data_IF_307132629381
#
_entry.id   IF_307132629381
#
_cell.length_a   1.000
_cell.length_b   1.000
_cell.length_c   1.000
_cell.angle_alpha   90.00
_cell.angle_beta   90.00
_cell.angle_gamma   90.00
#
_symmetry.space_group_name_H-M   'P 1'
#
loop_
_entity.id
_entity.type
_entity.pdbx_description
1 polymer ?
#
# COMPACT_ATOMS: atom_id res chain seq x y z
N UNK A 1 14.04 12.24 -15.15
CA UNK A 1 14.37 10.72 -14.34
C UNK A 1 14.54 11.06 -12.65
N UNK A 2 15.54 12.13 -12.70
CA UNK A 2 15.42 12.41 -10.90
C UNK A 2 14.34 12.58 -10.37
N UNK A 3 13.73 14.09 -11.00
CA UNK A 3 12.28 14.85 -10.23
C UNK A 3 11.05 13.62 -9.90
N UNK A 4 11.10 12.71 -11.29
CA UNK A 4 10.02 12.00 -11.12
C UNK A 4 10.64 10.79 -10.27
N UNK A 5 11.37 9.94 -9.64
CA UNK A 5 12.16 9.35 -9.06
C UNK A 5 11.83 9.58 -7.57
N UNK A 6 12.27 11.40 -7.26
CA UNK A 6 11.60 11.94 -6.02
C UNK A 6 10.76 12.29 -5.49
N UNK A 7 9.28 12.75 -6.59
CA UNK A 7 8.44 12.94 -6.43
C UNK A 7 7.37 11.90 -6.48
N UNK A 8 8.06 10.35 -7.06
CA UNK A 8 6.93 9.62 -6.60
C UNK A 8 6.97 8.62 -5.77
N UNK A 9 8.45 8.62 -5.14
CA UNK A 9 9.00 8.08 -4.08
C UNK A 9 8.70 8.76 -3.05
N UNK A 10 8.67 9.85 -3.04
CA UNK A 10 8.34 10.91 -1.68
C UNK A 10 6.82 10.66 -1.74
N UNK A 11 5.87 10.84 -2.35
CA UNK A 11 4.74 10.50 -2.51
C UNK A 11 4.36 9.34 -1.74
N UNK A 12 5.23 8.18 -2.15
CA UNK A 12 5.05 6.70 -1.77
C UNK A 12 4.91 6.73 -0.10
N UNK A 13 6.00 7.22 0.34
CA UNK A 13 6.51 7.43 1.63
C UNK A 13 5.43 8.06 2.20
N UNK A 14 4.67 9.08 1.89
CA UNK A 14 3.48 9.58 3.23
C UNK A 14 2.45 8.84 2.84
N UNK A 15 1.95 8.26 1.90
CA UNK A 15 0.50 7.51 1.00
C UNK A 15 0.86 5.72 1.56
N UNK A 16 1.82 5.44 1.94
CA UNK A 16 1.87 4.21 2.17
C UNK A 16 1.04 3.95 3.78
N UNK A 17 2.15 4.83 4.94
CA UNK A 17 1.76 4.32 6.01
C UNK A 17 0.54 5.21 6.84
N UNK A 18 0.04 6.28 5.77
CA UNK A 18 -1.55 7.10 5.70
C UNK A 18 -2.63 5.69 5.62
N UNK A 19 -2.30 5.00 4.49
CA UNK A 19 -3.43 3.84 3.94
C UNK A 19 -3.22 3.00 4.51
N UNK A 20 -2.40 2.50 5.23
CA UNK A 20 -2.35 1.70 6.57
C UNK A 20 -2.82 2.16 7.89
N UNK A 21 -3.53 3.10 8.26
CA UNK A 21 -3.71 3.81 9.36
C UNK A 21 -2.75 3.50 10.52
N UNK A 22 -1.40 3.73 10.19
CA UNK A 22 -0.23 3.74 10.78
C UNK A 22 0.37 4.98 11.80
N UNK A 23 -0.20 6.05 10.90
CA UNK A 23 0.34 7.18 11.60
C UNK A 23 -0.41 6.95 12.77
N UNK A 24 -1.78 6.86 12.67
CA UNK A 24 -2.78 6.71 14.47
C UNK A 24 -2.66 5.68 15.34
N UNK A 25 -2.46 4.38 14.50
CA UNK A 25 -2.33 3.32 15.42
C UNK A 25 -0.39 2.48 15.84
N UNK A 26 0.61 3.09 14.90
CA UNK A 26 1.81 2.69 14.95
C UNK A 26 2.56 3.40 14.44
N UNK A 27 2.71 4.86 15.51
CA UNK A 27 3.68 6.08 14.82
C UNK A 27 5.20 5.51 14.98
N UNK A 28 5.56 4.42 15.54
CA UNK A 28 7.46 4.01 15.14
C UNK A 28 7.14 3.17 14.10
N UNK A 29 6.56 2.58 13.46
CA UNK A 29 6.71 1.94 11.86
C UNK A 29 6.12 2.61 10.93
N UNK A 30 5.07 3.68 11.12
CA UNK A 30 5.10 4.43 9.92
C UNK A 30 6.44 5.75 10.25
N UNK A 31 7.43 6.23 10.77
CA UNK A 31 8.39 6.91 10.76
C UNK A 31 9.22 6.19 9.94
N UNK A 32 9.32 4.88 10.49
CA UNK A 32 10.13 4.04 9.90
C UNK A 32 10.33 3.24 8.35
N UNK A 33 9.03 3.64 7.81
CA UNK A 33 8.41 3.32 6.64
C UNK A 33 8.87 4.34 5.61
N UNK A 34 8.68 5.74 6.19
CA UNK A 34 8.36 6.94 5.75
C UNK A 34 10.56 7.45 5.34
N UNK A 35 11.17 7.05 6.16
CA UNK A 35 12.44 6.90 6.44
C UNK A 35 13.11 5.96 5.75
N UNK A 36 12.90 4.83 5.56
CA UNK A 36 13.39 3.59 4.64
C UNK A 36 13.34 4.08 3.35
N UNK A 37 12.33 4.45 2.98
CA UNK A 37 11.58 4.94 1.70
C UNK A 37 12.35 6.06 1.11
N UNK A 38 12.11 6.98 1.92
CA UNK A 38 12.90 8.64 1.30
C UNK A 38 14.49 8.30 0.90
N UNK A 39 14.77 7.82 1.76
CA UNK A 39 16.66 7.22 1.74
C UNK A 39 16.73 6.75 0.61
N UNK A 40 15.94 5.23 0.37
CA UNK A 40 15.96 4.75 -1.30
C UNK A 40 15.42 5.49 -1.99
N UNK A 41 14.77 6.25 -2.03
CA UNK A 41 14.22 7.81 -3.34
C UNK A 41 15.50 8.89 -3.53
N UNK A 42 15.95 8.41 -2.70
CA UNK A 42 17.20 9.73 -2.68
C UNK A 42 18.77 9.04 -2.48
N UNK A 43 18.95 7.90 -2.71
CA UNK A 43 19.66 7.11 -2.66
C UNK A 43 21.13 7.20 -4.11
N UNK A 44 20.36 7.62 -5.20
CA UNK A 44 21.17 7.53 -6.33
C UNK A 44 21.80 8.98 -6.59
N UNK A 45 21.44 10.15 -5.74
CA UNK A 45 21.30 11.74 -6.10
C UNK A 45 21.73 12.24 -4.40
N UNK A 46 22.76 11.19 -3.49
CA UNK A 46 22.93 11.81 -2.19
C UNK A 46 24.10 13.03 -2.69
N UNK A 47 24.62 13.09 -3.60
CA UNK A 47 25.47 13.94 -4.38
C UNK A 47 25.11 15.72 -4.65
N UNK A 48 23.83 15.25 -4.70
CA UNK A 48 23.24 16.64 -5.18
C UNK A 48 22.17 17.61 -4.02
N UNK A 49 22.02 18.97 -3.71
CA UNK A 49 21.41 19.30 -2.63
C UNK A 49 19.73 19.36 -2.85
N UNK A 50 19.62 19.49 -3.69
CA UNK A 50 17.89 19.38 -4.57
C UNK A 50 17.56 18.16 -3.64
N UNK A 51 17.81 17.11 -3.07
CA UNK A 51 16.95 15.87 -2.62
C UNK A 51 17.02 15.69 -1.69
N UNK A 52 17.66 16.82 -0.54
CA UNK A 52 17.71 16.76 0.60
C UNK A 52 17.17 17.64 1.01
N UNK A 53 16.64 18.81 0.16
CA UNK A 53 15.32 19.99 0.51
C UNK A 53 13.82 19.29 0.29
N UNK A 54 14.23 17.88 -0.73
CA UNK A 54 12.90 17.25 -0.40
C UNK A 54 12.72 16.49 0.72
N UNK A 55 13.55 15.80 1.08
CA UNK A 55 13.63 15.14 2.07
C UNK A 55 13.52 16.00 3.71
N UNK A 56 13.88 16.74 3.47
CA UNK A 56 12.95 17.55 5.03
C UNK A 56 11.80 18.07 4.69
N UNK A 57 11.18 18.07 3.62
CA UNK A 57 9.60 18.79 3.51
C UNK A 57 8.95 17.30 3.89
N UNK A 58 9.56 16.25 3.41
CA UNK A 58 8.45 14.80 3.81
C UNK A 58 8.48 14.40 5.14
N UNK A 59 9.86 14.80 5.76
CA UNK A 59 9.87 14.38 6.91
C UNK A 59 9.29 15.30 7.79
N UNK A 60 9.02 16.82 7.74
CA UNK A 60 8.04 17.71 8.31
C UNK A 60 6.85 17.62 8.19
N UNK A 61 6.24 17.06 6.54
CA UNK A 61 5.06 16.56 6.62
C UNK A 61 4.60 15.32 7.26
N UNK A 62 5.26 14.12 7.27
CA UNK A 62 5.19 13.21 8.38
C UNK A 62 4.97 13.41 9.76
N UNK A 63 6.19 14.09 10.45
CA UNK A 63 5.71 14.30 11.65
C UNK A 63 4.61 15.26 12.09
N UNK A 64 4.27 16.78 10.79
CA UNK A 64 3.00 17.10 11.17
C UNK A 64 2.00 16.22 10.97
N UNK A 65 1.80 15.33 10.37
CA UNK A 65 0.70 14.35 9.88
C UNK A 65 0.56 13.20 11.56
N UNK A 66 1.74 12.97 11.88
CA UNK A 66 1.72 12.25 13.05
C UNK A 66 1.15 13.11 14.74
N UNK A 67 1.45 14.17 14.06
CA UNK A 67 0.90 15.11 15.67
C UNK A 67 -0.54 15.54 15.44
N UNK A 68 -0.67 15.86 14.22
CA UNK A 68 -2.44 16.02 13.89
C UNK A 68 -3.14 14.84 13.86
N UNK A 69 -2.74 13.38 13.60
CA UNK A 69 -3.68 12.68 13.82
C UNK A 69 -4.08 12.23 14.75
N UNK A 70 -2.77 12.97 16.60
CA UNK A 70 -2.60 11.68 17.84
C UNK A 70 -3.85 12.80 18.33
N UNK A 71 -4.66 11.66 18.89
CA UNK A 71 -5.80 11.59 20.10
C UNK A 71 -4.92 11.09 21.73
N UNK A 72 -4.32 12.33 21.85
CA UNK A 72 -4.27 12.50 23.62
C UNK A 72 -2.94 11.00 24.37
N UNK A 73 -2.64 10.21 23.89
CA UNK A 73 -1.83 9.06 24.24
C UNK A 73 -0.38 9.66 24.70
N UNK A 74 0.40 8.95 25.55
CA UNK A 74 1.97 9.56 25.42
C UNK A 74 2.58 8.36 25.20
N UNK A 75 3.80 8.96 24.67
CA UNK A 75 4.23 8.06 23.63
C UNK A 75 4.70 6.70 24.24
N UNK A 76 4.10 5.68 23.70
CA UNK A 76 4.26 4.44 23.45
C UNK A 76 4.96 4.21 22.09
N UNK A 77 6.35 3.85 21.96
CA UNK A 77 7.32 3.74 20.73
C UNK A 77 7.10 2.35 20.68
N UNK A 78 5.26 2.11 20.02
CA UNK A 78 4.68 1.02 19.91
C UNK A 78 5.94 0.21 18.36
N UNK A 79 7.16 0.02 18.64
CA UNK A 79 8.15 -0.87 18.20
C UNK A 79 7.86 -2.29 18.07
N UNK A 80 7.24 -2.54 19.20
CA UNK A 80 7.56 -3.91 19.76
C UNK A 80 5.70 -4.27 20.50
N UNK A 81 4.47 -4.42 20.37
CA UNK A 81 3.84 -5.62 20.96
C UNK A 81 3.61 -6.69 20.47
N UNK A 82 4.68 -7.39 20.49
CA UNK A 82 4.90 -8.57 19.98
C UNK A 82 5.49 -9.91 21.31
N UNK A 83 4.13 -10.39 21.89
CA UNK A 83 4.67 -10.90 22.70
C UNK A 83 5.48 -12.12 22.50
N UNK A 84 6.84 -12.01 22.10
CA UNK A 84 7.81 -12.89 21.50
C UNK A 84 8.13 -14.11 22.42
N UNK A 85 7.93 -13.99 23.61
CA UNK A 85 8.40 -14.63 24.29
C UNK A 85 7.51 -15.09 25.46
N UNK A 86 6.77 -16.19 25.22
CA UNK A 86 5.82 -17.37 26.22
C UNK A 86 6.73 -18.04 26.26
N UNK A 87 7.04 -17.92 27.41
CA UNK A 87 7.34 -19.14 28.40
C UNK A 87 7.26 -20.37 28.22
N UNK A 88 6.89 -21.20 26.89
CA UNK A 88 6.94 -22.72 27.03
C UNK A 88 7.42 -23.43 25.93
N UNK A 89 7.09 -24.70 26.26
CA UNK A 89 8.10 -26.04 25.99
C UNK A 89 7.74 -25.92 24.19
N UNK A 90 6.49 -25.12 23.36
CA UNK A 90 6.30 -24.66 22.57
C UNK A 90 7.29 -23.84 21.35
N UNK A 91 7.45 -23.02 22.28
CA UNK A 91 8.59 -21.93 22.05
C UNK A 91 9.93 -22.18 21.76
N UNK A 92 10.39 -23.48 22.18
CA UNK A 92 11.64 -23.71 22.02
C UNK A 92 11.75 -24.77 20.26
N UNK A 93 11.03 -25.53 19.82
CA UNK A 93 10.04 -25.58 18.58
C UNK A 93 10.32 -24.62 17.40
N UNK A 94 9.73 -23.58 17.76
CA UNK A 94 9.56 -22.71 16.74
C UNK A 94 11.07 -21.30 16.75
N UNK A 95 11.90 -21.11 17.42
CA UNK A 95 13.07 -21.50 17.71
C UNK A 95 13.99 -22.11 16.85
N UNK A 96 13.96 -23.46 16.87
CA UNK A 96 14.65 -23.92 16.15
C UNK A 96 14.21 -24.06 14.34
N UNK A 97 12.67 -23.89 14.54
CA UNK A 97 11.94 -23.34 13.06
C UNK A 97 12.61 -22.19 12.96
N UNK A 98 12.73 -20.99 12.75
CA UNK A 98 12.86 -20.25 12.58
C UNK A 98 14.57 -19.79 12.58
N UNK A 99 15.00 -20.87 13.27
CA UNK A 99 16.88 -20.83 13.19
C UNK A 99 17.17 -21.56 12.05
N UNK A 100 16.48 -22.39 11.51
CA UNK A 100 16.62 -23.20 10.38
C UNK A 100 16.08 -22.41 9.11
N UNK A 101 14.93 -21.45 9.35
CA UNK A 101 14.38 -20.57 8.12
C UNK A 101 15.79 -19.78 7.94
N UNK A 102 15.89 -19.07 8.76
CA UNK A 102 17.29 -17.84 8.94
C UNK A 102 18.22 -18.39 7.92
N UNK A 103 19.13 -19.92 8.54
CA UNK A 103 20.22 -20.52 8.17
C UNK A 103 19.83 -20.84 6.52
N UNK A 104 18.63 -21.39 6.03
CA UNK A 104 18.55 -21.37 4.84
C UNK A 104 18.58 -20.34 3.94
N UNK A 105 18.16 -19.09 4.46
CA UNK A 105 17.92 -17.61 3.64
C UNK A 105 19.27 -17.42 3.65
N UNK A 106 20.41 -17.79 4.72
CA UNK A 106 21.46 -17.19 4.26
C UNK A 106 22.51 -17.97 3.78
N UNK A 107 21.93 -19.33 3.73
CA UNK A 107 22.95 -20.29 2.58
C UNK A 107 22.41 -19.69 1.13
N UNK A 108 20.63 -19.34 0.89
CA UNK A 108 20.03 -19.00 -0.46
C UNK A 108 20.96 -17.57 -0.64
N UNK A 109 21.16 -17.01 0.34
CA UNK A 109 21.83 -15.74 -0.34
C UNK A 109 23.75 -15.10 -0.27
N UNK A 110 24.21 -16.71 0.31
CA UNK A 110 25.44 -17.00 0.12
C UNK A 110 25.68 -17.79 -1.58
N UNK A 111 25.04 -18.55 -1.73
CA UNK A 111 24.64 -19.38 -2.97
C UNK A 111 24.45 -18.08 -4.61
N UNK A 112 23.29 -17.40 -4.03
CA UNK A 112 23.02 -17.07 -5.37
C UNK A 112 23.44 -14.97 -5.02
N UNK A 113 24.79 -14.77 -3.77
CA UNK A 113 24.80 -14.05 -3.50
C UNK A 113 25.47 -12.53 -4.54
N UNK A 114 26.15 -12.68 -5.61
CA UNK A 114 26.83 -12.06 -6.10
C UNK A 114 25.87 -11.71 -7.43
N UNK A 115 25.45 -12.47 -7.77
CA UNK A 115 24.06 -12.55 -8.83
C UNK A 115 22.86 -11.56 -8.08
N UNK A 116 22.52 -12.01 -7.04
CA UNK A 116 21.28 -11.60 -6.44
C UNK A 116 21.77 -9.71 -5.76
N UNK A 117 22.90 -9.70 -5.23
CA UNK A 117 23.01 -8.25 -4.90
C UNK A 117 23.24 -7.33 -5.90
N UNK A 118 24.26 -7.88 -7.32
CA UNK A 118 24.26 -7.37 -8.64
C UNK A 118 22.40 -6.88 -9.00
N UNK A 119 21.71 -7.63 -9.67
CA UNK A 119 20.43 -7.64 -10.17
C UNK A 119 19.63 -6.24 -9.00
N UNK A 120 19.70 -6.91 -7.35
CA UNK A 120 19.41 -6.01 -6.36
C UNK A 120 20.10 -4.23 -6.18
N UNK A 121 21.24 -4.29 -6.71
CA UNK A 121 21.69 -3.25 -7.02
C UNK A 121 21.39 -2.18 -8.54
N UNK A 122 21.39 -3.52 -9.47
CA UNK A 122 20.84 -2.79 -10.38
C UNK A 122 19.05 -2.27 -10.26
N UNK A 123 18.09 -3.01 -9.67
CA UNK A 123 16.97 -2.48 -9.31
C UNK A 123 16.68 -1.17 -8.58
N UNK A 124 17.65 -1.29 -7.23
CA UNK A 124 17.86 -0.47 -6.91
C UNK A 124 18.62 1.29 -7.51
N UNK A 125 19.20 1.24 -8.13
CA UNK A 125 19.62 2.61 -9.05
C UNK A 125 18.48 2.94 -10.10
N UNK A 126 18.09 1.92 -10.20
CA UNK A 126 17.17 1.87 -11.71
C UNK A 126 16.04 2.71 -11.44
N UNK A 127 15.74 3.86 -12.19
CA UNK A 127 14.87 5.41 -11.57
C UNK A 127 13.89 4.82 -12.36
N UNK A 128 13.26 3.94 -13.25
CA UNK A 128 12.38 3.53 -13.70
C UNK A 128 11.73 2.50 -12.49
N UNK A 129 12.16 1.69 -11.91
CA UNK A 129 12.02 0.87 -11.30
C UNK A 129 11.31 1.56 -9.96
N UNK A 130 12.20 2.56 -9.84
CA UNK A 130 12.07 3.41 -8.61
C UNK A 130 10.68 3.97 -8.43
N UNK A 131 10.41 4.95 -9.80
CA UNK A 131 9.12 5.03 -10.30
C UNK A 131 7.79 4.14 -10.25
N UNK A 132 8.00 3.22 -10.75
CA UNK A 132 6.64 2.09 -10.89
C UNK A 132 6.26 1.65 -9.45
N UNK A 133 7.64 1.23 -8.73
CA UNK A 133 7.06 0.59 -7.80
C UNK A 133 6.65 1.28 -6.64
N UNK A 134 7.01 2.62 -6.91
CA UNK A 134 6.53 4.16 -6.21
C UNK A 134 4.67 4.32 -6.45
N UNK A 135 4.76 4.28 -7.50
CA UNK A 135 3.73 4.58 -7.69
C UNK A 135 2.72 3.40 -8.34
N UNK A 136 3.25 2.12 -7.68
CA UNK A 136 2.08 1.03 -7.70
C UNK A 136 1.84 0.84 -6.15
N UNK A 137 2.62 1.62 -5.22
CA UNK A 137 1.96 1.65 -3.73
C UNK A 137 1.57 2.86 -3.75
N UNK A 138 1.66 3.68 -3.93
CA UNK A 138 0.52 4.85 -4.19
C UNK A 138 -0.76 4.81 -4.54
N UNK A 139 -0.77 3.89 -6.03
CA UNK A 139 -2.26 2.84 -6.34
C UNK A 139 -2.89 2.27 -5.59
N UNK A 140 -1.95 1.20 -4.80
CA UNK A 140 -2.85 0.33 -3.76
C UNK A 140 -3.22 1.05 -2.26
N UNK A 141 -2.50 1.59 -1.90
CA UNK A 141 -2.52 2.16 -0.53
C UNK A 141 -3.46 3.57 -0.66
N UNK A 142 -2.75 4.49 -1.42
CA UNK A 142 -3.66 5.80 -2.01
C UNK A 142 -4.73 5.58 -2.42
N UNK A 143 -5.07 4.67 -3.40
CA UNK A 143 -6.41 4.33 -4.18
C UNK A 143 -7.09 3.71 -2.43
N UNK A 144 -6.58 2.48 -2.29
CA UNK A 144 -7.72 2.15 -0.81
C UNK A 144 -7.92 3.37 -0.05
N UNK A 145 -7.54 4.49 0.55
CA UNK A 145 -8.16 5.53 0.83
C UNK A 145 -8.91 6.31 0.45
N UNK A 146 -8.66 6.81 -1.38
CA UNK A 146 -9.87 7.32 -1.76
C UNK A 146 -10.96 6.55 -2.03
N UNK A 147 -10.71 5.21 -2.42
CA UNK A 147 -11.97 4.25 -2.03
C UNK A 147 -12.79 4.15 -0.83
N UNK A 148 -11.94 4.55 0.23
CA UNK A 148 -13.20 4.38 1.64
C UNK A 148 -13.62 6.12 2.09
N UNK A 149 -12.76 6.89 1.52
CA UNK A 149 -13.40 8.32 1.60
C UNK A 149 -14.46 8.62 0.28
N UNK A 150 -14.79 7.76 -0.68
CA UNK A 150 -15.29 7.96 -1.96
C UNK A 150 -16.75 6.94 -1.46
N UNK A 151 -16.50 5.95 -0.47
CA UNK A 151 -17.47 5.27 0.01
C UNK A 151 -17.78 5.97 1.46
N UNK A 152 -17.69 6.99 1.89
CA UNK A 152 -17.54 7.06 3.51
C UNK A 152 -19.44 7.66 3.37
N UNK A 153 -19.63 8.64 2.40
CA UNK A 153 -21.53 8.54 2.68
C UNK A 153 -22.61 7.58 2.56
N UNK A 154 -22.28 6.35 1.23
CA UNK A 154 -23.08 5.42 1.87
C UNK A 154 -22.41 4.10 3.12
N UNK A 155 -21.53 4.41 3.70
CA UNK A 155 -20.68 3.63 4.80
C UNK A 155 -21.48 4.38 6.50
N UNK A 156 -21.98 5.74 5.71
CA UNK A 156 -22.62 6.19 6.95
C UNK A 156 -24.35 5.79 6.90
N UNK A 157 -24.78 5.89 5.53
CA UNK A 157 -26.10 5.53 5.21
C UNK A 157 -26.27 4.26 5.82
N UNK A 158 -25.71 3.20 5.73
CA UNK A 158 -25.58 1.77 6.30
C UNK A 158 -25.53 1.84 7.70
N UNK A 159 -25.12 2.64 8.42
CA UNK A 159 -24.62 2.21 9.92
C UNK A 159 -25.57 3.13 10.48
N UNK A 160 -26.78 4.00 9.89
CA UNK A 160 -27.67 4.53 10.28
C UNK A 160 -29.35 4.08 10.13
N UNK A 161 -29.04 2.63 9.24
CA UNK A 161 -30.19 1.65 9.19
C UNK A 161 -30.46 1.23 10.64
N UNK A 162 -32.29 0.95 10.65
CA UNK A 162 -32.27 0.20 11.67
C UNK A 162 -31.76 -1.20 12.01
N UNK A 163 -31.70 -1.68 13.05
CA UNK A 163 -30.83 -2.80 13.19
C UNK A 163 -31.80 -4.13 12.70
N UNK A 164 -31.22 -4.45 11.64
CA UNK A 164 -32.32 -5.42 11.03
C UNK A 164 -31.65 -6.34 10.15
N UNK A 165 -32.18 -7.37 9.70
CA UNK A 165 -31.19 -8.22 8.75
C UNK A 165 -30.53 -7.77 7.04
N UNK A 166 -31.16 -6.52 6.96
CA UNK A 166 -30.38 -5.67 5.92
C UNK A 166 -28.80 -5.17 6.07
N UNK A 167 -29.18 -4.76 7.23
CA UNK A 167 -28.06 -3.70 7.85
C UNK A 167 -27.00 -5.04 8.11
N UNK A 168 -26.88 -6.02 8.83
CA UNK A 168 -25.90 -6.93 8.91
C UNK A 168 -25.94 -7.52 7.78
N UNK A 169 -26.51 -7.94 6.46
CA UNK A 169 -26.01 -7.96 5.87
C UNK A 169 -25.20 -7.64 4.81
N UNK A 170 -25.16 -5.84 4.94
CA UNK A 170 -24.77 -4.67 4.15
C UNK A 170 -23.61 -4.72 5.08
N UNK A 171 -23.71 -4.69 6.09
CA UNK A 171 -22.18 -4.87 7.37
C UNK A 171 -21.22 -5.73 6.81
N UNK A 172 -21.83 -7.24 7.21
CA UNK A 172 -20.81 -8.27 6.10
C UNK A 172 -20.05 -7.97 5.02
N UNK A 173 -20.98 -7.57 3.83
CA UNK A 173 -20.69 -7.35 2.97
C UNK A 173 -19.52 -6.15 2.97
N UNK A 174 -19.90 -5.32 3.41
CA UNK A 174 -18.55 -4.62 3.54
C UNK A 174 -17.55 -4.81 4.26
N UNK A 175 -17.31 -5.84 5.43
CA UNK A 175 -16.26 -6.09 5.79
C UNK A 175 -15.16 -7.08 5.09
N UNK A 176 -15.86 -7.34 4.08
CA UNK A 176 -15.38 -8.57 3.15
C UNK A 176 -13.97 -7.79 2.52
N UNK A 177 -12.72 -8.69 3.05
CA UNK A 177 -11.42 -8.45 3.24
C UNK A 177 -10.67 -7.69 2.72
N UNK A 178 -9.75 -6.72 3.27
CA UNK A 178 -8.93 -6.00 2.65
C UNK A 178 -7.81 -5.89 1.64
N UNK A 179 -7.68 -7.39 1.88
CA UNK A 179 -6.49 -8.10 0.97
C UNK A 179 -7.07 -8.22 -0.80
N UNK A 180 -8.39 -8.29 -0.47
CA UNK A 180 -9.29 -8.57 -2.11
C UNK A 180 -8.66 -7.24 -2.98
N UNK A 181 -9.09 -5.73 -2.30
CA UNK A 181 -8.66 -4.77 -2.56
C UNK A 181 -7.72 -4.17 -3.15
N UNK A 182 -6.61 -4.98 -2.14
CA UNK A 182 -5.21 -4.73 -2.62
C UNK A 182 -4.58 -5.25 -3.74
N UNK A 183 -4.78 -6.67 -3.98
CA UNK A 183 -4.68 -7.24 -4.74
C UNK A 183 -5.08 -7.31 -6.78
N UNK A 184 -6.50 -6.06 -6.34
CA UNK A 184 -7.15 -5.84 -8.23
C UNK A 184 -6.37 -4.42 -8.19
N UNK A 185 -6.54 -3.56 -7.14
CA UNK A 185 -5.93 -2.39 -7.25
C UNK A 185 -3.85 -2.81 -7.86
N UNK A 186 -3.61 -3.71 -7.31
CA UNK A 186 -1.52 -4.37 -7.85
C UNK A 186 -2.37 -4.74 -9.09
N UNK A 187 -3.22 -5.74 -9.60
CA UNK A 187 -3.44 -6.30 -10.84
C UNK A 187 -3.61 -5.19 -12.00
N UNK A 188 -4.68 -4.17 -11.45
CA UNK A 188 -5.16 -3.29 -12.70
C UNK A 188 -4.30 -2.69 -12.62
N UNK A 189 -3.22 -1.86 -11.86
CA UNK A 189 -1.73 -1.03 -11.88
C UNK A 189 -0.98 -2.05 -13.06
N UNK A 190 -0.56 -3.09 -12.18
CA UNK A 190 0.41 -3.87 -13.63
C UNK A 190 -0.02 -4.26 -14.81
N UNK A 191 -1.16 -4.42 -15.34
CA UNK A 191 -2.10 -4.40 -16.85
C UNK A 191 -1.64 -2.76 -16.76
N UNK A 192 -1.80 -1.96 -16.35
CA UNK A 192 -2.23 -0.73 -16.80
C UNK A 192 -0.47 -0.64 -17.21
N UNK A 193 -0.01 -0.51 -16.26
CA UNK A 193 1.44 0.16 -16.38
C UNK A 193 1.85 -0.54 -17.45
N UNK A 194 1.74 -2.15 -17.63
CA UNK A 194 2.36 -2.94 -19.13
C UNK A 194 1.88 -2.33 -20.18
N UNK A 195 0.61 -1.46 -20.47
CA UNK A 195 -0.25 -1.05 -21.53
C UNK A 195 -0.33 -2.32 -22.00
N UNK A 196 -1.64 -3.07 -21.03
CA UNK A 196 -2.59 -3.80 -21.37
C UNK A 196 -3.97 -3.43 -20.94
N UNK A 197 -4.66 -2.19 -21.30
CA UNK A 197 -6.11 -1.77 -20.77
C UNK A 197 -6.56 -3.26 -21.04
N UNK A 198 -6.96 -4.14 -22.13
CA UNK A 198 -7.53 -5.59 -22.10
C UNK A 198 -7.72 -6.20 -20.91
N UNK A 199 -6.22 -6.51 -20.76
CA UNK A 199 -6.15 -7.05 -19.34
C UNK A 199 -6.32 -6.64 -18.22
N UNK A 200 -6.52 -4.92 -18.29
CA UNK A 200 -7.12 -4.31 -16.64
C UNK A 200 -8.44 -4.44 -16.63
N UNK A 201 -9.43 -4.53 -18.01
CA UNK A 201 -10.69 -4.94 -18.16
C UNK A 201 -11.03 -6.63 -17.21
N UNK A 202 -10.78 -7.17 -18.15
CA UNK A 202 -10.73 -8.31 -17.62
C UNK A 202 -10.94 -8.95 -15.80
N UNK A 203 -9.67 -8.07 -15.19
CA UNK A 203 -9.56 -8.16 -13.82
C UNK A 203 -11.36 -7.93 -13.42
N UNK A 204 -11.06 -6.41 -13.92
CA UNK A 204 -12.78 -6.05 -13.58
C UNK A 204 -14.06 -6.76 -14.00
N UNK A 205 -13.81 -7.29 -14.36
CA UNK A 205 -15.00 -8.18 -15.26
C UNK A 205 -15.14 -9.73 -14.62
N UNK A 206 -14.15 -10.32 -13.95
CA UNK A 206 -13.84 -11.22 -13.43
C UNK A 206 -14.31 -10.72 -11.86
N UNK A 207 -14.13 -9.66 -10.94
CA UNK A 207 -14.63 -9.60 -9.87
C UNK A 207 -15.75 -9.23 -9.99
N UNK A 208 -16.20 -8.27 -10.64
CA UNK A 208 -17.79 -8.38 -10.95
C UNK A 208 -18.75 -9.43 -10.95
N UNK A 209 -17.90 -10.43 -11.58
CA UNK A 209 -18.92 -11.95 -11.44
C UNK A 209 -18.80 -12.68 -10.50
N UNK A 210 -17.81 -12.08 -9.85
CA UNK A 210 -17.43 -13.08 -8.22
C UNK A 210 -17.94 -12.48 -7.04
N UNK A 211 -18.17 -11.28 -7.56
CA UNK A 211 -18.77 -10.41 -6.17
C UNK A 211 -20.52 -10.12 -6.81
N UNK A 212 -20.97 -10.26 -7.16
CA UNK A 212 -22.59 -10.24 -7.50
C UNK A 212 -23.43 -9.55 -6.28
N UNK A 213 -23.96 -8.49 -6.01
CA UNK A 213 -24.44 -8.22 -4.65
C UNK A 213 -26.03 -9.02 -5.09
N UNK A 214 -26.25 -9.46 -3.94
CA UNK A 214 -27.82 -10.58 -4.10
C UNK A 214 -28.58 -9.61 -3.21
N UNK A 215 -29.64 -9.80 -3.93
CA UNK A 215 -30.96 -8.70 -3.27
C UNK A 215 -30.98 -8.62 -1.73
N UNK A 216 -30.68 -9.78 -1.16
CA UNK A 216 -30.25 -10.08 0.38
C UNK A 216 -29.50 -8.67 0.76
N UNK A 217 -28.24 -8.52 0.15
CA UNK A 217 -27.07 -7.28 0.54
C UNK A 217 -27.83 -5.93 0.68
N UNK A 218 -28.88 -5.69 -0.24
CA UNK A 218 -29.96 -4.81 -0.59
C UNK A 218 -28.69 -3.45 -1.22
N UNK A 219 -29.55 -2.44 -1.24
CA UNK A 219 -29.25 -1.36 -2.22
C UNK A 219 -28.01 -1.17 -2.29
N UNK A 220 -27.79 -0.46 -0.59
CA UNK A 220 -26.55 0.01 -0.52
C UNK A 220 -25.36 -0.58 -0.61
N UNK A 221 -25.39 -2.23 -0.53
CA UNK A 221 -24.19 -3.04 -0.58
C UNK A 221 -23.62 -2.81 -1.97
N UNK A 222 -24.68 -2.94 -3.13
CA UNK A 222 -23.95 -3.11 -4.26
C UNK A 222 -23.84 -1.28 -5.03
N UNK A 223 -24.45 -0.03 -4.56
CA UNK A 223 -23.72 1.14 -4.68
C UNK A 223 -21.93 1.13 -3.83
N UNK A 224 -21.99 0.77 -2.58
CA UNK A 224 -20.64 0.58 -2.07
C UNK A 224 -19.74 -0.01 -2.89
N UNK A 225 -20.25 -1.26 -3.09
CA UNK A 225 -19.18 -1.86 -3.90
C UNK A 225 -18.78 -1.06 -5.69
N UNK A 226 -19.81 -0.63 -6.28
CA UNK A 226 -19.53 0.14 -7.84
C UNK A 226 -18.94 1.38 -6.98
N UNK A 227 -18.94 1.92 -6.45
CA UNK A 227 -18.02 3.02 -5.90
C UNK A 227 -16.94 2.88 -5.51
N UNK A 228 -17.23 2.25 -4.64
CA UNK A 228 -15.43 1.73 -4.28
C UNK A 228 -14.58 0.97 -5.36
N UNK A 229 -15.11 0.38 -6.31
CA UNK A 229 -14.45 -0.33 -7.51
C UNK A 229 -13.79 0.85 -8.98
N UNK A 230 -15.27 1.71 -8.50
CA UNK A 230 -15.06 2.87 -9.54
C UNK A 230 -13.48 3.77 -9.48
N UNK A 231 -13.59 4.11 -8.14
CA UNK A 231 -12.57 4.97 -7.08
C UNK A 231 -11.20 4.51 -7.12
N UNK A 232 -11.10 2.57 -7.02
CA UNK A 232 -9.81 1.99 -7.13
C UNK A 232 -9.25 1.76 -8.79
N UNK A 233 -10.04 2.35 -9.42
CA UNK A 233 -9.63 1.52 -11.07
C UNK A 233 -9.45 3.39 -11.47
N UNK A 234 -10.02 4.36 -10.75
CA UNK A 234 -9.43 5.71 -11.45
C UNK A 234 -7.84 5.92 -10.79
N UNK A 235 -7.80 5.57 -9.71
CA UNK A 235 -6.75 5.62 -9.29
C UNK A 235 -5.78 4.57 -9.77
N UNK A 236 -5.68 3.54 -9.97
CA UNK A 236 -4.99 2.88 -10.75
C UNK A 236 -4.55 3.19 -12.15
N UNK A 237 -5.58 3.59 -13.09
CA UNK A 237 -5.30 4.64 -13.78
C UNK A 237 -4.63 5.57 -13.93
N UNK A 238 -4.61 6.72 -13.11
CA UNK A 238 -4.55 7.83 -12.85
C UNK A 238 -2.81 7.78 -13.01
N UNK A 239 -2.52 6.71 -11.35
CA UNK A 239 -1.08 6.51 -11.16
C UNK A 239 -0.24 5.71 -12.09
N UNK A 240 -0.59 4.51 -12.96
CA UNK A 240 -0.41 3.93 -14.15
C UNK A 240 0.21 4.85 -15.34
N UNK A 241 -0.47 5.53 -15.63
CA UNK A 241 -0.71 6.71 -16.84
C UNK A 241 0.51 7.79 -16.12
N UNK A 242 0.29 8.96 -15.33
CA UNK A 242 1.71 9.08 -14.50
C UNK A 242 2.68 8.61 -14.94
N UNK A 243 3.12 7.10 -13.79
CA UNK A 243 4.41 6.61 -13.79
C UNK A 243 4.78 6.46 -15.58
N UNK A 244 4.23 5.91 -16.37
CA UNK A 244 4.37 5.92 -17.85
C UNK A 244 4.94 7.39 -18.28
N UNK A 245 3.99 7.86 -18.37
CA UNK A 245 4.43 9.63 -18.74
C UNK A 245 5.68 9.98 -18.06
N UNK A 246 6.37 10.22 -16.97
CA UNK A 246 7.39 10.21 -16.25
C UNK A 246 8.50 9.43 -16.55
N UNK A 247 7.88 8.46 -17.42
CA UNK A 247 9.23 7.43 -17.62
C UNK A 247 9.31 7.50 -19.69
N UNK A 248 8.79 8.84 -19.88
CA UNK A 248 8.74 8.41 -21.17
C UNK A 248 8.27 7.50 -22.26
N UNK A 249 7.36 7.25 -21.75
CA UNK A 249 6.26 5.53 -21.97
C UNK A 249 4.88 6.26 -22.58
N UNK A 250 4.43 5.71 -23.90
CA UNK A 250 3.04 6.04 -24.38
C UNK A 250 1.71 5.70 -23.02
N UNK A 251 1.37 6.72 -22.92
CA UNK A 251 0.55 6.63 -21.88
C UNK A 251 -0.68 5.13 -21.62
N UNK A 252 -1.18 4.92 -22.57
CA UNK A 252 -1.77 3.57 -23.36
C UNK A 252 -0.75 2.83 -24.07
#
# INVERSE_FOLDING_TARGET
>A
METARIFFGLAAALVVPFGLDWYRSRPGPAALAVLLWSAYTVFPYVDRVRPWFALCVVVLAASGAMLLQRSGDPWRLGFWDVRFWDSGPRAASRRFGLAAVMAALLLSACTAGVRATSLLLELLRSDRAAVFISALLVAVFGGGTLAKTATAPVRREIAALEEGPQRSAAMEFMNGGPFIGMLERGLLFAFLAAGQPEAAALVLAAKSLARVPSAEHGKHASEYFLIGTLASVIAALAMSMAARSAVGMPVL
#
